data_IF_208785409014
#
_entry.id   IF_208785409014
#
_cell.length_a   1.000
_cell.length_b   1.000
_cell.length_c   1.000
_cell.angle_alpha   90.00
_cell.angle_beta   90.00
_cell.angle_gamma   90.00
#
_symmetry.space_group_name_H-M   'P 1'
#
loop_
_entity.id
_entity.type
_entity.pdbx_description
1 polymer ?
#
# COMPACT_ATOMS: atom_id res chain seq x y z
N UNK A 1 40.15 -43.52 -8.91
CA UNK A 1 39.07 -43.27 -8.32
C UNK A 1 38.46 -44.19 -7.54
N UNK A 2 38.38 -44.06 -6.88
CA UNK A 2 37.38 -45.46 -5.50
C UNK A 2 36.33 -44.58 -5.12
N UNK A 3 35.30 -45.25 -5.64
CA UNK A 3 33.85 -44.86 -5.69
C UNK A 3 33.08 -45.22 -4.00
N UNK A 4 32.99 -44.79 -3.51
CA UNK A 4 32.27 -45.61 -2.45
C UNK A 4 30.33 -45.02 -2.72
N UNK A 5 30.00 -46.11 -1.94
CA UNK A 5 28.18 -46.25 -1.57
C UNK A 5 27.95 -45.29 -0.39
N UNK A 6 27.21 -43.89 -0.30
CA UNK A 6 27.01 -43.60 1.14
C UNK A 6 25.50 -43.55 0.93
N UNK A 7 25.30 -44.00 1.98
CA UNK A 7 23.64 -44.63 2.10
C UNK A 7 22.44 -43.08 2.38
N UNK A 8 21.45 -42.97 2.13
CA UNK A 8 20.55 -41.71 2.24
C UNK A 8 20.52 -41.65 3.53
N UNK A 9 20.44 -42.80 4.21
CA UNK A 9 19.71 -42.39 5.94
C UNK A 9 20.60 -42.13 6.41
N UNK A 10 21.86 -42.19 6.51
CA UNK A 10 22.90 -41.72 7.38
C UNK A 10 23.15 -39.95 7.19
N UNK A 11 22.43 -39.71 5.43
CA UNK A 11 22.93 -38.15 5.31
C UNK A 11 21.31 -37.75 6.42
N UNK A 12 20.75 -38.82 6.01
CA UNK A 12 19.09 -38.16 6.05
C UNK A 12 18.60 -37.53 8.06
N UNK A 13 19.47 -38.76 8.93
CA UNK A 13 19.60 -38.18 10.12
C UNK A 13 20.38 -36.73 10.64
N UNK A 14 21.12 -36.46 9.64
CA UNK A 14 21.85 -35.37 9.84
C UNK A 14 21.52 -33.75 9.60
N UNK A 15 20.52 -34.19 8.09
CA UNK A 15 20.05 -33.78 7.09
C UNK A 15 18.63 -33.42 7.09
N UNK A 16 17.38 -33.17 7.69
CA UNK A 16 16.07 -33.87 7.77
C UNK A 16 15.97 -32.92 6.56
N UNK A 17 15.17 -33.82 5.59
CA UNK A 17 14.30 -32.91 4.24
C UNK A 17 14.74 -32.76 3.43
N UNK A 18 15.72 -33.58 2.93
CA UNK A 18 16.52 -33.47 1.59
C UNK A 18 15.64 -34.33 0.56
N UNK A 19 15.67 -33.60 -0.40
CA UNK A 19 15.24 -34.16 -1.71
C UNK A 19 15.71 -34.50 -2.89
N UNK A 20 16.82 -34.06 -2.71
CA UNK A 20 17.88 -33.96 -3.66
C UNK A 20 19.59 -33.88 -3.66
N UNK A 21 20.05 -34.63 -4.33
CA UNK A 21 21.62 -34.35 -4.41
C UNK A 21 22.24 -33.80 -5.66
N UNK A 22 23.16 -32.89 -5.79
CA UNK A 22 23.89 -32.58 -6.70
C UNK A 22 25.48 -32.71 -6.47
N UNK A 23 26.36 -32.78 -7.44
CA UNK A 23 27.56 -32.94 -7.66
C UNK A 23 28.18 -31.88 -8.94
N UNK A 24 28.45 -30.93 -8.30
CA UNK A 24 29.50 -29.95 -9.39
C UNK A 24 27.95 -29.46 -9.99
N UNK A 25 26.64 -28.76 -9.79
CA UNK A 25 25.71 -28.86 -9.67
C UNK A 25 24.50 -29.72 -10.97
N UNK A 26 25.52 -31.06 -10.76
CA UNK A 26 24.72 -32.25 -11.69
C UNK A 26 24.13 -32.55 -10.67
N UNK A 27 22.47 -33.48 -11.08
CA UNK A 27 21.80 -33.95 -10.24
C UNK A 27 22.38 -35.64 -9.98
N UNK A 28 22.56 -35.55 -8.73
CA UNK A 28 23.04 -37.60 -8.38
C UNK A 28 22.05 -38.59 -8.87
N UNK A 29 21.77 -39.28 -9.38
CA UNK A 29 20.66 -40.63 -9.23
C UNK A 29 21.17 -41.79 -8.20
N UNK A 30 20.25 -41.92 -7.49
CA UNK A 30 20.38 -43.15 -6.50
C UNK A 30 20.64 -44.53 -7.24
N UNK A 31 21.34 -45.22 -7.02
CA UNK A 31 21.84 -46.36 -7.25
C UNK A 31 20.72 -47.69 -7.70
N UNK A 32 20.41 -48.05 -8.89
CA UNK A 32 19.66 -49.11 -9.24
C UNK A 32 20.08 -50.36 -9.58
N UNK A 33 19.61 -51.02 -9.52
CA UNK A 33 19.32 -53.08 -9.78
C UNK A 33 19.68 -53.04 -11.16
N UNK A 34 19.90 -54.25 -11.63
CA UNK A 34 20.22 -54.51 -12.96
C UNK A 34 18.73 -54.29 -13.69
N UNK A 35 17.37 -54.60 -13.11
CA UNK A 35 16.15 -54.61 -13.36
C UNK A 35 15.62 -52.88 -13.19
N UNK A 36 16.78 -52.17 -12.92
CA UNK A 36 16.36 -50.68 -13.15
C UNK A 36 15.51 -50.51 -12.00
N UNK A 37 15.15 -51.41 -10.79
CA UNK A 37 14.39 -50.46 -10.06
C UNK A 37 15.49 -50.05 -8.70
N UNK A 38 15.28 -49.04 -8.13
CA UNK A 38 16.20 -48.16 -7.03
C UNK A 38 16.48 -49.24 -5.79
N UNK A 39 17.84 -49.52 -5.29
CA UNK A 39 18.28 -50.93 -4.40
C UNK A 39 17.98 -49.86 -2.83
N UNK A 40 17.29 -50.50 -1.79
CA UNK A 40 17.15 -50.00 -0.67
C UNK A 40 18.14 -51.04 0.54
N UNK A 41 18.46 -50.41 0.88
CA UNK A 41 18.48 -48.53 1.59
C UNK A 41 19.03 -47.54 0.29
N UNK A 42 18.35 -46.90 0.21
CA UNK A 42 18.32 -46.00 -0.73
C UNK A 42 19.92 -45.77 -1.27
N UNK A 43 20.68 -45.54 -2.08
CA UNK A 43 22.18 -44.82 -2.14
C UNK A 43 22.61 -44.04 -3.20
N UNK A 44 23.50 -43.42 -2.93
CA UNK A 44 24.24 -42.88 -3.75
C UNK A 44 25.51 -43.17 -4.06
N UNK A 45 26.01 -42.77 -5.58
CA UNK A 45 27.65 -42.72 -5.64
C UNK A 45 28.22 -41.79 -5.42
N UNK A 46 29.22 -41.40 -4.84
CA UNK A 46 30.06 -40.54 -4.89
C UNK A 46 31.99 -41.24 -4.10
N UNK A 47 32.86 -39.88 -4.87
CA UNK A 47 34.17 -39.95 -4.56
C UNK A 47 34.23 -39.22 -2.99
N UNK A 48 35.26 -39.67 -1.84
CA UNK A 48 36.04 -39.64 -1.29
C UNK A 48 36.19 -37.56 -0.87
N UNK A 49 36.54 -37.62 -2.23
CA UNK A 49 37.02 -36.32 -2.50
C UNK A 49 35.84 -35.58 -3.04
N UNK A 50 34.66 -35.87 -3.22
CA UNK A 50 33.46 -35.26 -3.99
C UNK A 50 33.07 -34.53 -3.12
N UNK A 51 32.39 -33.14 -3.08
CA UNK A 51 31.71 -32.12 -2.27
C UNK A 51 30.42 -32.67 -2.85
N UNK A 52 29.56 -32.82 -1.95
CA UNK A 52 27.76 -32.92 -2.37
C UNK A 52 27.33 -32.31 -1.67
N UNK A 53 26.27 -31.31 -2.65
CA UNK A 53 25.36 -30.68 -2.22
C UNK A 53 24.00 -31.01 -1.92
N UNK A 54 23.28 -30.91 -0.98
CA UNK A 54 22.15 -31.68 -0.57
C UNK A 54 21.06 -30.31 -0.60
N UNK A 55 20.10 -30.92 -1.35
CA UNK A 55 18.78 -29.73 -1.45
C UNK A 55 17.66 -30.10 -1.33
N UNK A 56 17.03 -29.43 -0.25
CA UNK A 56 15.68 -29.63 0.60
C UNK A 56 14.48 -29.02 0.09
N UNK A 57 14.18 -28.04 -1.09
CA UNK A 57 13.57 -27.62 -2.49
C UNK A 57 14.09 -28.61 -3.30
N UNK A 58 12.88 -28.41 -4.14
CA UNK A 58 13.39 -28.94 -5.88
C UNK A 58 12.56 -27.17 -6.28
N UNK A 59 13.34 -27.41 -7.83
CA UNK A 59 13.47 -26.45 -8.81
C UNK A 59 11.58 -25.85 -8.73
N UNK A 60 10.87 -26.53 -8.83
CA UNK A 60 9.65 -26.38 -8.68
C UNK A 60 9.13 -25.66 -7.55
N UNK A 61 9.27 -26.13 -6.54
CA UNK A 61 9.10 -25.42 -4.99
C UNK A 61 9.52 -24.38 -5.27
N UNK A 62 10.78 -23.81 -5.46
CA UNK A 62 11.49 -22.35 -5.98
C UNK A 62 10.17 -21.51 -6.72
N UNK A 63 10.01 -22.30 -8.07
CA UNK A 63 8.80 -21.36 -9.25
C UNK A 63 7.44 -21.47 -8.19
N UNK A 64 7.21 -22.17 -7.33
CA UNK A 64 6.13 -22.40 -6.83
C UNK A 64 5.66 -20.66 -5.72
N UNK A 65 7.23 -21.05 -5.14
CA UNK A 65 7.13 -19.53 -4.09
C UNK A 65 7.78 -18.16 -4.60
N UNK A 66 8.79 -18.42 -5.79
CA UNK A 66 9.08 -16.90 -6.94
C UNK A 66 7.17 -16.40 -7.27
N UNK A 67 6.31 -17.25 -7.48
CA UNK A 67 4.82 -17.10 -8.77
C UNK A 67 4.02 -16.66 -6.99
N UNK A 68 4.23 -17.02 -6.03
CA UNK A 68 3.02 -16.55 -4.80
C UNK A 68 3.83 -15.55 -4.32
N UNK A 69 5.23 -15.22 -4.26
CA UNK A 69 5.69 -13.98 -3.76
C UNK A 69 5.21 -13.01 -4.77
N UNK A 70 5.39 -13.20 -6.46
CA UNK A 70 4.93 -11.82 -7.02
C UNK A 70 3.74 -12.05 -7.09
N UNK A 71 2.20 -12.51 -6.58
CA UNK A 71 0.90 -12.39 -6.57
C UNK A 71 1.11 -11.20 -5.11
N UNK A 72 2.12 -11.80 -4.57
CA UNK A 72 1.48 -10.96 -2.44
C UNK A 72 2.08 -9.67 -3.21
N UNK A 73 2.96 -9.46 -3.86
CA UNK A 73 3.32 -8.02 -4.26
C UNK A 73 2.57 -7.49 -4.81
N UNK A 74 1.75 -7.74 -6.25
CA UNK A 74 0.63 -7.26 -7.06
C UNK A 74 -0.22 -7.07 -6.06
N UNK A 75 -0.78 -7.40 -4.95
CA UNK A 75 -1.89 -7.81 -4.43
C UNK A 75 -1.49 -6.56 -3.43
N UNK A 76 -0.40 -6.10 -2.93
CA UNK A 76 0.08 -5.00 -2.29
C UNK A 76 0.32 -3.75 -2.68
N UNK A 77 0.53 -4.11 -4.13
CA UNK A 77 0.25 -2.36 -4.73
C UNK A 77 -1.00 -1.95 -5.37
N UNK A 78 -1.82 -2.66 -5.36
CA UNK A 78 -2.99 -2.52 -5.71
C UNK A 78 -3.83 -2.37 -4.16
N UNK A 79 -3.31 -2.76 -3.34
CA UNK A 79 -3.98 -2.19 -2.06
C UNK A 79 -3.56 -1.16 -1.49
N UNK A 80 -2.35 -0.88 -1.89
CA UNK A 80 -1.80 0.83 -1.32
C UNK A 80 -2.50 1.87 -2.29
N UNK A 81 -2.82 1.87 -3.64
CA UNK A 81 -3.41 2.39 -4.40
C UNK A 81 -4.46 2.98 -3.95
N UNK A 82 -5.50 1.61 -3.36
CA UNK A 82 -6.95 1.97 -3.02
C UNK A 82 -6.66 2.55 -1.70
N UNK A 83 -5.77 2.49 -0.81
CA UNK A 83 -5.78 3.03 0.33
C UNK A 83 -5.16 4.93 -0.15
N UNK A 84 -4.66 5.18 -1.02
CA UNK A 84 -4.03 6.22 -1.43
C UNK A 84 -5.39 6.77 -2.00
N UNK A 85 -6.58 6.47 -2.82
CA UNK A 85 -7.50 6.78 -3.61
C UNK A 85 -8.38 6.90 -1.93
N UNK A 86 -8.51 5.99 -1.11
CA UNK A 86 -9.81 6.59 0.16
C UNK A 86 -8.89 7.29 0.68
N UNK A 87 -7.64 8.01 1.05
CA UNK A 87 -7.11 8.77 1.71
C UNK A 87 -7.54 10.30 1.05
N UNK A 88 -7.06 10.07 -0.14
CA UNK A 88 -7.50 11.24 -0.89
C UNK A 88 -9.20 11.41 -0.76
N UNK A 89 -10.11 10.81 -1.16
CA UNK A 89 -11.38 10.82 -0.60
C UNK A 89 -11.64 11.63 0.70
N UNK A 90 -11.14 10.90 1.97
CA UNK A 90 -11.04 11.42 3.02
C UNK A 90 -10.60 12.80 3.34
N UNK A 91 -9.63 13.38 2.46
CA UNK A 91 -9.35 14.68 2.80
C UNK A 91 -9.60 15.18 1.86
N UNK A 92 -10.41 15.29 0.85
CA UNK A 92 -11.39 16.06 0.17
C UNK A 92 -12.97 16.07 1.12
N UNK A 93 -13.29 15.21 1.41
CA UNK A 93 -14.02 15.41 2.53
C UNK A 93 -13.95 16.12 3.92
N UNK A 94 -12.78 15.74 4.34
CA UNK A 94 -12.24 16.69 5.34
C UNK A 94 -12.05 17.84 5.01
N UNK A 95 -11.76 18.47 3.81
CA UNK A 95 -11.64 19.61 3.26
C UNK A 95 -13.31 20.39 2.88
N UNK A 96 -14.20 19.62 4.05
CA UNK A 96 -15.34 20.49 3.91
C UNK A 96 -15.34 20.38 5.65
N UNK A 97 -14.39 21.26 6.36
CA UNK A 97 -14.47 22.22 7.20
C UNK A 97 -15.34 23.20 7.01
N UNK A 98 -16.21 22.65 7.82
CA UNK A 98 -17.68 24.00 7.87
C UNK A 98 -17.14 25.03 7.61
N UNK A 99 -16.46 26.07 6.76
CA UNK A 99 -15.90 27.09 7.31
C UNK A 99 -16.23 28.12 8.49
N UNK A 100 -16.04 27.77 9.99
CA UNK A 100 -16.70 28.47 10.80
C UNK A 100 -16.85 30.57 10.94
N UNK A 101 -15.45 31.05 10.09
CA UNK A 101 -15.38 32.06 9.99
C UNK A 101 -15.73 32.38 8.79
N UNK A 102 -16.79 33.39 8.62
CA UNK A 102 -17.47 34.06 7.65
C UNK A 102 -17.69 35.75 7.88
N UNK A 103 -17.26 36.49 6.89
CA UNK A 103 -17.62 38.01 6.78
C UNK A 103 -18.65 38.64 5.58
N UNK A 104 -19.62 39.45 5.85
CA UNK A 104 -20.51 39.89 5.11
C UNK A 104 -19.85 41.05 4.61
N UNK A 105 -19.69 41.45 3.39
CA UNK A 105 -19.45 42.83 3.15
C UNK A 105 -20.50 43.78 2.06
N UNK A 106 -20.42 44.47 1.57
CA UNK A 106 -21.22 45.02 0.40
C UNK A 106 -20.50 45.13 -0.42
N UNK A 107 -20.88 44.79 -1.67
CA UNK A 107 -20.36 44.98 -2.71
C UNK A 107 -19.46 46.35 -3.26
N UNK A 108 -20.79 47.29 -2.78
CA UNK A 108 -20.44 49.02 -3.01
C UNK A 108 -19.49 49.51 -1.94
N UNK A 109 -18.81 50.38 -2.56
CA UNK A 109 -17.37 50.80 -1.77
C UNK A 109 -18.13 52.21 -1.14
N UNK A 110 -18.92 52.88 -2.28
CA UNK A 110 -19.73 54.06 -1.07
C UNK A 110 -20.87 53.99 0.57
N UNK A 111 -20.15 54.39 1.68
CA UNK A 111 -20.85 53.79 2.80
C UNK A 111 -21.89 54.58 2.69
N UNK A 112 -23.32 54.36 2.84
CA UNK A 112 -24.24 55.49 3.17
C UNK A 112 -25.32 54.48 4.15
N UNK A 113 -25.63 55.06 5.27
CA UNK A 113 -26.16 54.32 6.45
C UNK A 113 -27.55 54.18 6.07
N UNK A 114 -28.13 55.07 5.22
CA UNK A 114 -30.14 54.90 5.01
C UNK A 114 -30.02 54.08 3.52
N UNK A 115 -29.31 53.19 2.99
CA UNK A 115 -29.18 52.40 1.77
C UNK A 115 -28.68 50.99 1.82
N UNK A 116 -28.26 51.20 3.35
CA UNK A 116 -27.49 49.68 4.01
C UNK A 116 -27.95 48.62 3.13
N UNK A 117 -29.01 47.97 3.41
CA UNK A 117 -30.49 46.83 3.30
C UNK A 117 -30.80 47.29 1.51
N UNK A 118 -30.22 48.29 0.90
CA UNK A 118 -30.48 48.47 -0.60
C UNK A 118 -29.52 47.77 -1.20
N UNK A 119 -28.50 47.85 -1.16
CA UNK A 119 -27.11 47.12 -1.58
C UNK A 119 -27.22 46.15 -1.63
N UNK A 120 -26.19 45.22 -2.55
CA UNK A 120 -25.86 43.51 -2.45
C UNK A 120 -24.35 43.05 -1.83
N UNK A 121 -24.54 42.32 -1.18
CA UNK A 121 -23.53 42.14 -0.11
C UNK A 121 -23.07 40.19 -0.73
N UNK A 122 -21.44 40.31 -0.10
CA UNK A 122 -20.91 38.95 -0.34
C UNK A 122 -20.33 38.43 0.74
N UNK A 123 -20.90 37.21 0.93
CA UNK A 123 -19.96 36.27 2.00
C UNK A 123 -18.79 36.06 1.37
N UNK A 124 -17.70 36.23 2.27
CA UNK A 124 -16.83 35.77 2.22
C UNK A 124 -16.34 34.49 3.72
N UNK A 125 -15.84 33.67 2.73
CA UNK A 125 -14.94 32.76 4.03
C UNK A 125 -13.67 33.26 4.31
N UNK A 126 -13.19 33.23 5.86
CA UNK A 126 -11.86 32.89 6.64
C UNK A 126 -11.31 31.78 6.37
N UNK A 127 -9.95 31.55 5.84
CA UNK A 127 -9.23 30.52 6.26
C UNK A 127 -9.19 30.05 7.61
N UNK A 128 -9.44 28.91 8.02
CA UNK A 128 -8.94 28.91 9.34
C UNK A 128 -7.43 28.59 9.71
N UNK A 129 -6.23 28.61 8.67
CA UNK A 129 -4.94 27.94 8.91
C UNK A 129 -4.32 28.46 10.24
N UNK A 130 -3.73 27.59 10.81
CA UNK A 130 -3.02 27.83 11.95
C UNK A 130 -2.17 28.63 12.22
N UNK A 131 -0.91 28.81 10.91
CA UNK A 131 -0.09 29.18 10.93
C UNK A 131 -0.04 31.03 10.45
N UNK A 132 0.45 31.86 11.48
CA UNK A 132 0.69 32.85 11.91
C UNK A 132 0.28 34.12 11.02
N UNK A 133 -0.30 34.82 11.89
CA UNK A 133 -0.45 36.72 12.16
C UNK A 133 -1.66 37.17 11.03
N UNK A 134 -2.16 36.37 10.13
CA UNK A 134 -3.62 37.24 9.56
C UNK A 134 -4.27 36.14 8.88
N UNK A 135 -5.99 36.45 9.47
CA UNK A 135 -6.63 35.89 8.71
C UNK A 135 -6.80 36.25 7.23
N UNK A 136 -6.82 35.28 6.42
CA UNK A 136 -6.84 35.86 5.33
C UNK A 136 -8.39 35.33 4.42
N UNK A 137 -9.18 35.74 3.31
CA UNK A 137 -9.93 35.33 2.81
C UNK A 137 -9.84 33.85 2.46
N UNK A 138 -10.51 32.17 2.26
CA UNK A 138 -10.43 31.70 1.74
C UNK A 138 -9.86 31.86 0.16
N UNK A 139 -9.77 30.61 -0.83
CA UNK A 139 -9.59 30.89 -1.99
C UNK A 139 -10.41 30.55 -2.85
N UNK A 140 -11.97 31.16 -2.33
CA UNK A 140 -13.40 31.36 -2.93
C UNK A 140 -13.58 32.70 -3.42
N UNK A 141 -14.38 32.98 -4.12
CA UNK A 141 -14.93 34.57 -4.14
C UNK A 141 -15.73 34.70 -3.58
N UNK A 142 -16.10 34.01 -2.74
CA UNK A 142 -17.95 33.69 -1.89
C UNK A 142 -18.85 34.04 -2.48
N UNK A 143 -20.02 34.17 -1.86
CA UNK A 143 -21.13 34.24 -2.01
C UNK A 143 -22.04 35.37 -2.44
N UNK A 144 -22.80 35.88 -3.32
CA UNK A 144 -23.43 36.85 -3.35
C UNK A 144 -24.83 37.04 -3.10
N UNK A 145 -24.82 37.81 -1.96
CA UNK A 145 -26.34 37.90 -1.32
C UNK A 145 -27.04 39.36 -1.96
N UNK A 146 -28.33 38.65 -3.00
CA UNK A 146 -29.01 39.91 -3.78
C UNK A 146 -29.93 40.93 -2.89
N UNK A 147 -30.52 39.91 -1.70
CA UNK A 147 -31.36 40.13 -1.13
C UNK A 147 -30.88 40.07 0.65
N UNK A 148 -30.18 41.15 1.30
CA UNK A 148 -29.87 41.01 2.34
C UNK A 148 -30.47 40.87 3.88
N UNK A 149 -32.29 41.68 3.21
CA UNK A 149 -32.62 41.84 4.50
C UNK A 149 -33.64 40.22 4.82
N UNK A 150 -33.70 39.30 3.19
CA UNK A 150 -34.50 37.58 3.22
C UNK A 150 -33.33 36.80 3.85
N UNK A 151 -32.01 37.65 3.58
CA UNK A 151 -31.18 36.31 3.89
C UNK A 151 -31.07 36.49 5.68
N UNK A 152 -30.61 37.60 6.21
CA UNK A 152 -30.55 37.82 7.53
C UNK A 152 -31.72 37.17 8.51
N UNK A 153 -33.03 37.98 7.77
CA UNK A 153 -34.47 36.86 8.60
C UNK A 153 -34.23 36.14 8.62
N UNK A 154 -33.61 35.18 7.47
CA UNK A 154 -33.85 33.12 7.41
C UNK A 154 -32.13 32.70 8.24
N UNK A 155 -31.48 33.66 8.28
CA UNK A 155 -29.87 32.39 8.95
C UNK A 155 -29.90 33.30 9.67
N UNK A 156 -29.91 34.68 10.54
CA UNK A 156 -29.91 35.47 11.65
C UNK A 156 -30.38 34.66 12.53
N UNK A 157 -30.72 33.74 12.98
CA UNK A 157 -31.20 33.11 13.91
C UNK A 157 -30.02 32.10 14.25
N UNK A 158 -29.14 31.42 13.25
CA UNK A 158 -28.24 30.41 13.07
C UNK A 158 -26.79 30.72 12.78
N UNK A 159 -26.71 32.23 13.20
CA UNK A 159 -25.28 32.93 12.87
C UNK A 159 -25.07 33.72 14.55
N UNK A 160 -24.40 32.57 15.33
CA UNK A 160 -24.12 32.84 16.84
C UNK A 160 -23.07 33.47 16.43
#
# INVERSE_FOLDING_TARGET
>A
MTFQQCRYEDVHDHFIGIRRFTLKEEQIPFVKNNDNSVIYPQRILASTQDVIDCHTSTPADEATLSNTLNMILKNTEIFNTKIDAIQRQIFEQAEYPIPHLFIVLPEETSFNPSTWFRHTYRLHFLCDCENENERHFALHDGYKISKPHEFFRKYGPYLR
#
